data_IF_042933295648
#
_entry.id   IF_042933295648
#
_cell.length_a   1.000
_cell.length_b   1.000
_cell.length_c   1.000
_cell.angle_alpha   90.00
_cell.angle_beta   90.00
_cell.angle_gamma   90.00
#
_symmetry.space_group_name_H-M   'P 1'
#
loop_
_entity.id
_entity.type
_entity.pdbx_description
1 polymer ?
#
# COMPACT_ATOMS: atom_id res chain seq x y z
N UNK A 1 -41.50 -13.84 4.41
CA UNK A 1 -40.96 -12.85 4.31
C UNK A 1 -40.33 -11.84 3.36
N UNK A 2 -40.44 -10.79 3.45
CA UNK A 2 -39.93 -9.33 2.37
C UNK A 2 -38.86 -9.76 2.11
N UNK A 3 -38.19 -10.12 0.92
CA UNK A 3 -36.56 -10.23 0.19
C UNK A 3 -36.18 -8.79 0.98
N UNK A 4 -35.62 -8.69 1.26
CA UNK A 4 -34.41 -7.17 1.32
C UNK A 4 -34.36 -6.92 -0.09
N UNK A 5 -34.74 -5.57 0.02
CA UNK A 5 -34.53 -4.74 -1.32
C UNK A 5 -32.65 -4.76 -1.93
N UNK A 6 -32.46 -4.85 -3.42
CA UNK A 6 -30.81 -4.69 -3.62
C UNK A 6 -30.51 -3.66 -2.84
N UNK A 7 -29.48 -3.24 -2.06
CA UNK A 7 -28.25 -2.07 -2.21
C UNK A 7 -28.27 -1.54 -3.08
N UNK A 8 -28.59 -0.44 -3.93
CA UNK A 8 -27.78 0.77 -4.85
C UNK A 8 -26.44 0.68 -4.87
N UNK A 9 -25.80 0.15 -5.89
CA UNK A 9 -24.56 1.02 -6.66
C UNK A 9 -24.17 2.02 -5.77
N UNK A 10 -22.74 2.13 -5.57
CA UNK A 10 -22.08 3.55 -5.48
C UNK A 10 -22.17 4.51 -6.67
N UNK A 11 -22.77 5.07 -7.00
CA UNK A 11 -22.93 6.44 -7.61
C UNK A 11 -21.48 7.27 -6.93
N UNK A 12 -20.71 7.77 -7.48
CA UNK A 12 -19.98 8.81 -6.56
C UNK A 12 -20.67 10.44 -6.64
N UNK A 13 -21.43 10.14 -5.81
CA UNK A 13 -22.09 11.61 -4.72
C UNK A 13 -20.77 12.30 -5.06
N UNK A 14 -21.33 13.77 -5.79
CA UNK A 14 -19.61 14.82 -6.09
C UNK A 14 -20.01 15.50 -4.47
N UNK A 15 -20.80 15.18 -3.42
CA UNK A 15 -20.93 15.56 -2.07
C UNK A 15 -19.53 14.94 -1.26
N UNK A 16 -18.90 13.91 -1.93
CA UNK A 16 -18.11 12.93 -1.21
C UNK A 16 -16.72 12.59 -2.35
N UNK A 17 -16.19 13.55 -2.63
CA UNK A 17 -15.03 13.04 -3.33
C UNK A 17 -14.00 12.10 -2.39
N UNK A 18 -13.50 11.48 -3.14
CA UNK A 18 -12.67 10.11 -2.59
C UNK A 18 -10.93 10.25 -2.64
N UNK A 19 -10.85 11.26 -2.33
CA UNK A 19 -9.22 12.05 -1.69
C UNK A 19 -8.82 11.26 -0.57
N UNK A 20 -7.64 10.27 -1.15
CA UNK A 20 -7.05 9.31 -0.16
C UNK A 20 -5.93 10.34 0.63
N UNK A 21 -5.93 10.22 1.77
CA UNK A 21 -5.38 10.78 2.73
C UNK A 21 -4.28 10.07 3.54
N UNK A 22 -2.89 10.63 3.93
CA UNK A 22 -1.82 9.58 5.03
C UNK A 22 -2.72 9.35 5.91
N UNK A 23 -2.48 8.66 6.98
CA UNK A 23 -3.14 8.57 8.39
C UNK A 23 -2.85 9.40 9.37
N UNK A 24 -1.86 10.11 9.14
CA UNK A 24 -1.42 11.23 9.89
C UNK A 24 -2.18 12.51 9.83
N UNK A 25 -2.64 12.55 8.25
CA UNK A 25 -3.00 14.00 8.23
C UNK A 25 -5.08 14.12 8.40
N UNK A 26 -5.27 12.69 8.55
CA UNK A 26 -6.67 12.09 9.19
C UNK A 26 -7.11 13.15 10.59
N UNK A 27 -8.08 13.59 10.55
CA UNK A 27 -8.60 13.90 11.80
C UNK A 27 -9.22 12.75 12.76
N UNK A 28 -9.52 12.92 14.05
CA UNK A 28 -9.60 12.14 14.80
C UNK A 28 -11.10 11.41 14.98
N UNK A 29 -11.60 11.85 13.90
CA UNK A 29 -13.26 11.74 13.71
C UNK A 29 -13.40 10.43 12.24
N UNK A 30 -12.21 11.27 11.71
CA UNK A 30 -12.23 10.06 10.19
C UNK A 30 -11.34 8.90 10.83
N UNK A 31 -10.25 8.72 11.63
CA UNK A 31 -9.32 7.86 12.33
C UNK A 31 -10.77 6.95 12.94
N UNK A 32 -11.57 7.54 13.89
CA UNK A 32 -12.61 6.66 14.47
C UNK A 32 -14.01 5.96 13.39
N UNK A 33 -13.90 7.04 11.81
CA UNK A 33 -15.18 6.13 11.49
C UNK A 33 -14.58 4.84 10.56
N UNK A 34 -12.68 5.49 10.26
CA UNK A 34 -12.16 4.24 9.76
C UNK A 34 -12.25 3.10 10.35
N UNK A 35 -11.73 3.36 12.17
CA UNK A 35 -11.24 2.66 12.75
C UNK A 35 -12.85 1.35 13.01
N UNK A 36 -13.82 2.09 13.11
CA UNK A 36 -15.25 1.66 13.52
C UNK A 36 -15.70 0.75 12.37
N UNK A 37 -15.41 1.14 10.80
CA UNK A 37 -15.72 0.20 9.73
C UNK A 37 -14.93 -1.09 9.53
N UNK A 38 -13.87 -1.28 10.25
CA UNK A 38 -13.00 -2.18 10.55
C UNK A 38 -14.00 -3.42 11.34
N UNK A 39 -14.22 -2.82 12.54
CA UNK A 39 -14.55 -3.70 13.03
C UNK A 39 -16.09 -4.21 12.80
N UNK A 40 -16.63 -3.13 12.12
CA UNK A 40 -18.03 -3.59 12.10
C UNK A 40 -17.92 -4.68 10.53
N UNK A 41 -17.26 -4.53 9.45
CA UNK A 41 -16.80 -5.28 8.70
C UNK A 41 -16.16 -6.83 8.53
N UNK A 42 -15.70 -6.60 10.19
CA UNK A 42 -15.03 -8.11 10.93
C UNK A 42 -16.20 -8.74 11.61
N UNK A 43 -17.04 -8.04 12.40
CA UNK A 43 -18.44 -8.65 13.39
C UNK A 43 -19.31 -9.06 11.60
N UNK A 44 -19.51 -8.45 10.63
CA UNK A 44 -20.06 -8.71 9.83
C UNK A 44 -19.99 -10.07 8.68
N UNK A 45 -18.33 -10.14 8.81
CA UNK A 45 -18.07 -11.55 8.28
C UNK A 45 -17.54 -11.14 6.49
N UNK A 46 -17.49 -9.42 6.44
CA UNK A 46 -16.99 -8.77 5.10
C UNK A 46 -15.70 -8.52 5.18
N UNK A 47 -15.12 -8.10 6.26
CA UNK A 47 -13.74 -8.30 6.12
C UNK A 47 -12.90 -9.58 5.72
N UNK A 48 -13.47 -10.96 6.42
CA UNK A 48 -12.50 -12.08 5.95
C UNK A 48 -12.96 -12.54 4.99
N UNK A 49 -14.19 -12.40 4.09
CA UNK A 49 -14.23 -12.62 2.56
C UNK A 49 -12.93 -11.95 2.02
N UNK A 50 -12.32 -10.85 2.19
CA UNK A 50 -11.38 -10.40 1.51
C UNK A 50 -10.37 -10.66 2.11
N UNK A 51 -9.54 -11.27 3.01
CA UNK A 51 -8.98 -12.58 3.80
C UNK A 51 -8.60 -13.63 2.65
N UNK A 52 -10.50 -14.33 2.35
CA UNK A 52 -10.45 -15.42 1.49
C UNK A 52 -10.04 -14.90 -0.15
N UNK A 53 -9.91 -13.56 -0.30
CA UNK A 53 -9.53 -13.72 -1.91
C UNK A 53 -7.67 -13.32 -1.61
N UNK A 54 -7.22 -13.20 -1.07
CA UNK A 54 -5.71 -12.77 -1.16
C UNK A 54 -5.21 -14.42 -1.06
N UNK A 55 -6.30 -15.04 -0.06
CA UNK A 55 -5.67 -16.64 -0.13
C UNK A 55 -5.78 -17.67 -0.85
N UNK A 56 -6.61 -17.42 -1.77
CA UNK A 56 -6.95 -17.94 -3.02
C UNK A 56 -5.70 -18.36 -3.65
N UNK A 57 -5.10 -19.91 -4.34
CA UNK A 57 -4.02 -20.18 -4.29
C UNK A 57 -3.64 -19.26 -6.32
N UNK A 58 -4.66 -19.37 -6.97
CA UNK A 58 -4.05 -18.81 -8.54
C UNK A 58 -4.26 -17.07 -8.24
N UNK A 59 -4.96 -16.94 -7.66
CA UNK A 59 -4.97 -15.49 -7.13
C UNK A 59 -4.06 -14.93 -6.84
N UNK A 60 -3.55 -15.38 -5.63
CA UNK A 60 -2.18 -15.08 -5.05
C UNK A 60 -1.17 -15.40 -5.95
N UNK A 61 -0.93 -15.99 -6.62
CA UNK A 61 -0.03 -16.03 -7.73
C UNK A 61 0.27 -15.20 -8.72
N UNK A 62 -1.06 -14.94 -9.25
CA UNK A 62 -0.95 -13.69 -10.30
C UNK A 62 -0.89 -12.65 -9.58
N UNK A 63 -1.05 -12.16 -8.56
CA UNK A 63 -1.21 -11.08 -7.65
C UNK A 63 0.39 -11.03 -7.17
N UNK A 64 1.34 -11.85 -7.14
CA UNK A 64 3.12 -11.49 -7.25
C UNK A 64 3.71 -11.73 -7.73
N UNK A 65 4.95 -11.42 -7.70
CA UNK A 65 6.18 -11.56 -8.53
C UNK A 65 5.55 -11.51 -10.14
N UNK A 66 4.94 -11.08 -10.47
CA UNK A 66 4.13 -10.60 -11.72
C UNK A 66 4.12 -9.72 -12.36
N UNK A 67 3.95 -9.15 -13.60
CA UNK A 67 3.32 -8.30 -14.15
C UNK A 67 1.93 -7.31 -13.53
N UNK A 68 1.61 -8.17 -13.21
CA UNK A 68 0.11 -7.25 -12.97
C UNK A 68 -0.29 -7.00 -11.02
N UNK A 69 0.95 -7.24 -9.99
CA UNK A 69 0.95 -6.75 -8.55
C UNK A 69 0.11 -5.38 -8.33
N UNK A 70 0.81 -4.53 -8.87
CA UNK A 70 0.06 -2.87 -9.03
C UNK A 70 -1.47 -2.65 -9.19
N UNK A 71 -1.56 -3.59 -10.47
CA UNK A 71 -2.64 -3.42 -11.09
C UNK A 71 -4.22 -4.28 -10.35
N UNK A 72 -3.75 -5.41 -10.05
CA UNK A 72 -4.51 -6.59 -8.67
C UNK A 72 -4.50 -5.97 -7.36
N UNK A 73 -3.39 -5.21 -6.84
CA UNK A 73 -3.82 -4.95 -5.85
C UNK A 73 -4.52 -3.67 -5.74
N UNK A 74 -4.45 -2.54 -6.45
CA UNK A 74 -5.14 -1.43 -6.90
C UNK A 74 -7.06 -1.78 -6.84
N UNK A 75 -6.94 -2.55 -7.58
CA UNK A 75 -8.54 -3.58 -7.82
C UNK A 75 -9.03 -4.02 -6.44
N UNK A 76 -8.48 -4.61 -5.32
CA UNK A 76 -8.45 -4.93 -4.52
C UNK A 76 -8.88 -3.89 -3.61
N UNK A 77 -7.83 -3.07 -3.72
CA UNK A 77 -8.17 -1.68 -2.74
C UNK A 77 -9.23 -1.36 -3.03
N UNK A 78 -9.63 -0.75 -4.22
CA UNK A 78 -11.16 -0.74 -4.73
C UNK A 78 -12.54 -1.37 -4.21
N UNK A 79 -12.22 -2.75 -4.39
CA UNK A 79 -13.52 -3.37 -3.50
C UNK A 79 -13.79 -3.23 -2.48
N UNK A 80 -12.42 -2.98 -1.63
CA UNK A 80 -12.67 -3.04 0.23
C UNK A 80 -13.08 -1.47 0.59
N UNK A 81 -12.42 -0.89 -0.41
CA UNK A 81 -12.93 0.80 -0.10
C UNK A 81 -14.27 0.66 -0.27
N UNK A 82 -14.60 0.27 -1.73
CA UNK A 82 -16.70 0.27 -1.55
C UNK A 82 -17.05 -0.09 -0.49
N UNK A 83 -16.68 -1.67 -0.12
CA UNK A 83 -17.66 -2.28 0.70
C UNK A 83 -17.26 -1.65 2.31
N UNK A 84 -16.24 -0.74 2.32
CA UNK A 84 -16.19 -0.35 4.18
C UNK A 84 -17.50 0.84 3.62
N UNK A 85 -17.69 1.71 2.31
CA UNK A 85 -18.57 2.90 1.92
C UNK A 85 -19.61 2.40 2.06
N UNK A 86 -20.33 0.85 2.00
CA UNK A 86 -21.60 0.24 1.95
C UNK A 86 -21.86 0.32 3.48
N UNK A 87 -21.27 0.62 4.69
CA UNK A 87 -21.63 -0.08 6.16
C UNK A 87 -22.88 1.14 6.53
N UNK A 88 -22.52 2.55 5.67
CA UNK A 88 -23.87 2.92 6.16
C UNK A 88 -23.78 4.56 5.60
N UNK A 89 -24.60 5.38 6.27
CA UNK A 89 -24.58 6.61 5.69
C UNK A 89 -23.28 7.76 6.71
N UNK A 90 -23.18 7.20 7.57
CA UNK A 90 -21.38 8.05 8.43
C UNK A 90 -20.44 6.97 7.57
N UNK A 91 -20.67 6.09 6.97
CA UNK A 91 -19.38 5.48 5.71
C UNK A 91 -18.86 6.32 4.59
N UNK A 92 -20.19 6.57 4.02
CA UNK A 92 -20.51 6.92 2.60
C UNK A 92 -19.25 7.77 1.78
N UNK A 93 -18.69 8.08 2.91
CA UNK A 93 -17.91 9.20 2.28
C UNK A 93 -16.03 8.91 2.73
N UNK A 94 -16.39 7.47 3.27
CA UNK A 94 -14.77 7.09 3.92
C UNK A 94 -13.72 7.02 2.74
N UNK A 95 -12.66 6.96 2.40
CA UNK A 95 -11.47 7.05 1.94
C UNK A 95 -10.63 5.87 2.40
N UNK A 96 -9.84 4.98 1.78
CA UNK A 96 -8.23 4.55 2.46
C UNK A 96 -7.49 5.36 2.91
N UNK A 97 -7.07 5.17 3.77
CA UNK A 97 -5.83 6.14 4.42
C UNK A 97 -4.36 5.45 3.88
N UNK A 98 -3.42 6.21 3.65
CA UNK A 98 -2.01 5.23 3.37
C UNK A 98 -0.88 5.80 4.67
N UNK A 99 -0.12 4.67 4.62
CA UNK A 99 0.44 4.68 5.89
C UNK A 99 1.91 5.40 5.15
N UNK A 100 2.25 6.64 5.55
CA UNK A 100 3.27 7.85 5.12
C UNK A 100 4.44 7.47 5.97
N UNK A 101 5.01 6.05 6.20
CA UNK A 101 6.14 5.55 6.51
C UNK A 101 7.81 6.31 6.07
N UNK A 102 7.69 6.69 4.74
CA UNK A 102 8.34 8.06 4.40
C UNK A 102 8.42 8.90 5.25
N UNK A 103 7.90 9.20 5.45
CA UNK A 103 7.43 10.83 6.43
C UNK A 103 7.79 10.59 8.08
N UNK A 104 7.26 8.87 8.37
CA UNK A 104 7.44 8.41 9.95
C UNK A 104 8.95 8.42 9.73
N UNK A 105 9.89 7.47 8.99
CA UNK A 105 11.34 7.58 8.79
C UNK A 105 12.39 8.52 8.73
N UNK A 106 11.41 9.64 7.58
CA UNK A 106 12.13 10.83 7.72
C UNK A 106 12.47 12.05 9.41
N UNK A 107 10.96 11.89 10.07
CA UNK A 107 10.78 12.10 11.35
C UNK A 107 11.89 11.54 12.55
N UNK A 108 12.09 10.24 11.79
CA UNK A 108 12.87 9.51 12.98
C UNK A 108 14.84 10.19 12.75
N UNK A 109 14.58 10.02 11.32
CA UNK A 109 16.41 10.13 11.03
C UNK A 109 16.10 11.94 11.36
N UNK A 110 15.60 12.91 11.47
CA UNK A 110 16.05 14.17 11.73
C UNK A 110 15.61 14.02 13.09
N UNK A 111 15.69 13.64 14.19
CA UNK A 111 15.29 13.69 15.66
C UNK A 111 16.55 13.53 15.84
N UNK A 112 17.07 14.59 16.98
CA UNK A 112 18.10 14.15 18.06
C UNK A 112 18.27 12.83 18.73
N UNK A 113 18.77 12.12 19.16
CA UNK A 113 19.15 10.71 19.55
C UNK A 113 18.21 10.67 20.67
N UNK A 114 18.20 11.46 21.64
CA UNK A 114 17.80 11.71 22.99
C UNK A 114 16.37 11.92 22.80
N UNK A 115 15.18 12.43 21.70
CA UNK A 115 14.49 12.47 21.73
C UNK A 115 13.64 11.46 20.51
N UNK A 116 13.99 10.51 19.97
CA UNK A 116 13.95 9.81 18.98
C UNK A 116 13.46 8.41 19.00
N UNK A 117 12.23 8.41 18.20
CA UNK A 117 12.03 7.56 18.55
C UNK A 117 12.41 6.34 17.91
N UNK A 118 12.26 4.97 18.75
CA UNK A 118 12.82 3.72 18.42
C UNK A 118 12.53 2.70 17.58
N UNK A 119 11.14 2.50 17.39
CA UNK A 119 10.58 1.31 17.37
C UNK A 119 8.90 1.63 16.47
N UNK A 120 8.89 0.95 15.49
CA UNK A 120 7.32 1.03 14.28
C UNK A 120 6.27 1.95 15.34
N UNK A 121 5.97 1.36 16.30
CA UNK A 121 5.28 1.56 16.83
C UNK A 121 5.02 3.25 17.91
N UNK A 122 6.49 3.57 18.23
CA UNK A 122 6.28 4.79 18.40
C UNK A 122 7.13 5.95 17.82
N UNK A 123 7.30 5.44 16.96
CA UNK A 123 7.67 6.27 15.23
C UNK A 123 6.70 6.32 14.03
N UNK A 124 5.25 5.69 14.15
CA UNK A 124 3.88 5.59 13.46
C UNK A 124 2.55 5.56 14.68
N UNK A 125 1.67 6.74 14.36
CA UNK A 125 0.79 6.91 14.84
C UNK A 125 -0.60 5.57 14.18
N UNK A 126 -0.20 5.24 12.86
CA UNK A 126 -1.05 3.53 12.69
C UNK A 126 -1.26 2.46 13.40
N UNK A 127 0.21 2.32 14.04
CA UNK A 127 0.66 1.22 14.51
C UNK A 127 0.02 1.06 16.13
N UNK A 128 -0.14 2.42 16.43
CA UNK A 128 -1.02 2.24 17.83
C UNK A 128 -2.88 2.52 17.90
N UNK A 129 -2.70 3.12 16.21
CA UNK A 129 -4.08 3.31 16.27
C UNK A 129 -4.60 2.30 15.48
N UNK A 130 -4.19 1.61 15.06
CA UNK A 130 -4.93 -0.11 14.38
C UNK A 130 -4.83 -1.42 15.95
N UNK A 131 -4.05 -0.71 16.80
CA UNK A 131 -4.70 -1.13 18.57
C UNK A 131 -2.86 -2.05 18.70
N UNK A 132 -1.76 -1.72 18.43
CA UNK A 132 -0.53 -2.19 18.74
C UNK A 132 -0.21 -3.03 18.39
N UNK A 133 0.74 -4.34 19.05
CA UNK A 133 1.44 -4.99 18.97
C UNK A 133 1.82 -5.67 20.62
N UNK A 134 1.41 -4.99 22.14
CA UNK A 134 2.16 -5.54 23.01
C UNK A 134 1.05 -5.70 23.79
N UNK A 135 -0.30 -5.75 23.55
CA UNK A 135 -1.44 -6.18 24.66
C UNK A 135 -2.28 -7.40 24.09
N UNK A 136 -2.59 -8.23 24.85
CA UNK A 136 -3.09 -9.40 24.12
C UNK A 136 -2.62 -10.53 25.28
N UNK A 137 -2.65 -11.84 24.09
CA UNK A 137 -1.60 -13.04 25.30
C UNK A 137 -1.26 -13.68 23.34
N UNK A 138 -0.12 -14.66 23.86
CA UNK A 138 -0.03 -15.64 23.09
C UNK A 138 -0.94 -16.80 22.92
N UNK A 139 -1.51 -17.52 21.48
CA UNK A 139 -2.80 -18.44 20.94
C UNK A 139 -2.28 -19.66 20.18
N UNK A 140 -2.82 -20.17 20.32
CA UNK A 140 -2.95 -21.36 19.44
C UNK A 140 -4.16 -21.27 18.43
N UNK A 141 -4.74 -20.57 18.41
CA UNK A 141 -5.71 -20.79 17.28
C UNK A 141 -5.47 -20.72 15.90
N UNK A 142 -5.89 -21.13 14.93
CA UNK A 142 -5.57 -21.36 13.82
C UNK A 142 -6.71 -20.11 12.86
N UNK A 143 -5.81 -19.73 12.59
CA UNK A 143 -6.15 -18.12 11.56
C UNK A 143 -5.82 -18.61 9.91
N UNK A 144 -7.01 -18.58 9.48
CA UNK A 144 -7.52 -19.25 8.07
C UNK A 144 -6.36 -20.37 7.45
N UNK A 145 -6.37 -21.39 9.06
CA UNK A 145 -4.98 -22.07 8.49
C UNK A 145 -3.43 -22.83 9.12
N UNK A 146 -3.39 -21.39 9.36
CA UNK A 146 -1.97 -20.88 9.91
C UNK A 146 -2.25 -20.33 11.52
N UNK A 147 -0.81 -21.23 12.03
CA UNK A 147 -0.47 -20.76 13.73
C UNK A 147 0.08 -19.68 14.48
N UNK A 148 0.60 -18.87 14.93
CA UNK A 148 1.15 -17.66 15.46
C UNK A 148 1.45 -18.24 16.61
N UNK A 149 2.04 -19.14 17.24
CA UNK A 149 2.17 -19.28 19.07
C UNK A 149 3.70 -18.80 19.50
N UNK A 150 4.70 -18.00 18.66
CA UNK A 150 5.40 -17.27 19.07
C UNK A 150 4.87 -15.38 19.09
N UNK A 151 4.07 -15.26 18.38
CA UNK A 151 2.95 -13.98 17.98
C UNK A 151 2.56 -13.33 19.21
N UNK A 152 1.95 -12.25 19.72
CA UNK A 152 1.06 -11.69 20.81
C UNK A 152 -0.11 -11.54 19.35
N UNK A 153 -1.35 -12.42 19.90
CA UNK A 153 -2.45 -12.36 19.51
C UNK A 153 -2.89 -11.45 20.36
N UNK A 154 -2.63 -9.98 19.74
CA UNK A 154 -3.66 -8.78 19.98
C UNK A 154 -4.78 -8.56 20.43
N UNK A 155 -5.69 -8.02 21.22
CA UNK A 155 -6.96 -7.87 21.46
C UNK A 155 -7.35 -6.78 21.74
N UNK A 156 -6.63 -5.89 21.14
CA UNK A 156 -6.99 -4.05 20.98
C UNK A 156 -7.99 -3.85 19.68
N UNK A 157 -8.49 -2.48 19.97
CA UNK A 157 -9.51 -2.01 19.01
C UNK A 157 -8.91 -1.67 17.85
N UNK A 158 -8.74 -2.20 16.51
CA UNK A 158 -10.00 -2.45 15.71
C UNK A 158 -9.66 -4.64 15.85
N UNK A 159 -8.61 -5.11 16.18
CA UNK A 159 -8.36 -6.48 16.17
C UNK A 159 -9.25 -7.57 17.41
N UNK A 160 -9.14 -6.77 18.21
CA UNK A 160 -10.33 -7.29 18.76
C UNK A 160 -11.70 -7.91 18.05
N UNK A 161 -11.33 -7.38 17.13
CA UNK A 161 -13.20 -7.99 16.31
C UNK A 161 -12.90 -9.36 15.60
N UNK A 162 -11.34 -9.50 15.43
CA UNK A 162 -11.36 -10.35 14.11
C UNK A 162 -11.51 -11.59 14.46
N UNK A 163 -12.27 -12.29 13.59
CA UNK A 163 -12.87 -14.05 13.82
C UNK A 163 -12.38 -14.23 12.49
N UNK A 164 -12.10 -15.93 12.41
CA UNK A 164 -11.92 -16.50 11.39
C UNK A 164 -13.37 -17.36 11.15
N UNK A 165 -14.04 -17.11 11.65
CA UNK A 165 -15.95 -18.16 11.47
C UNK A 165 -16.27 -16.57 12.02
N UNK A 166 -17.26 -15.69 11.37
CA UNK A 166 -18.05 -14.70 12.15
C UNK A 166 -19.04 -15.66 12.99
N UNK A 167 -19.65 -14.79 14.43
CA UNK A 167 -20.45 -15.43 15.17
C UNK A 167 -20.17 -16.77 16.21
N UNK A 168 -18.98 -17.37 15.51
CA UNK A 168 -18.69 -18.73 16.14
C UNK A 168 -17.86 -18.54 17.76
N UNK A 169 -18.69 -19.49 18.62
CA UNK A 169 -18.02 -19.73 20.21
C UNK A 169 -16.55 -19.34 20.65
N UNK A 170 -16.00 -20.00 19.40
CA UNK A 170 -14.31 -20.00 19.52
C UNK A 170 -13.58 -18.66 18.93
N UNK A 171 -14.82 -18.09 18.32
CA UNK A 171 -13.87 -16.62 17.68
C UNK A 171 -12.84 -16.18 18.20
N UNK A 172 -11.52 -15.76 17.66
CA UNK A 172 -10.12 -15.72 18.79
C UNK A 172 -10.67 -14.17 19.36
N UNK A 173 -11.30 -13.11 18.65
CA UNK A 173 -11.26 -11.59 18.81
C UNK A 173 -10.16 -11.25 19.77
N UNK A 174 -9.03 -11.41 18.47
CA UNK A 174 -7.44 -11.17 18.12
C UNK A 174 -7.27 -11.30 16.84
N UNK A 175 -5.93 -10.13 16.73
CA UNK A 175 -5.00 -10.84 15.50
C UNK A 175 -3.53 -10.95 15.89
N UNK A 176 -2.75 -12.24 15.69
CA UNK A 176 -1.61 -12.12 15.63
C UNK A 176 -0.64 -10.97 15.27
N UNK A 177 0.27 -10.68 15.99
CA UNK A 177 1.53 -9.23 14.85
C UNK A 177 2.52 -9.69 16.07
N UNK A 178 3.90 -9.73 14.73
CA UNK A 178 4.99 -9.30 15.01
C UNK A 178 4.95 -8.09 16.33
N UNK A 179 6.39 -7.98 17.40
CA UNK A 179 6.53 -6.88 18.24
C UNK A 179 6.96 -5.75 17.75
N UNK A 180 6.07 -5.03 17.26
CA UNK A 180 6.36 -3.62 16.72
C UNK A 180 6.93 -2.41 18.05
N UNK A 181 6.46 -2.94 19.28
CA UNK A 181 7.08 -1.96 20.26
C UNK A 181 8.82 -1.82 20.24
N UNK A 182 9.16 -3.40 19.65
CA UNK A 182 10.85 -3.41 19.35
C UNK A 182 11.05 -3.60 17.97
N UNK A 183 10.14 -3.43 17.08
CA UNK A 183 10.67 -3.41 15.77
C UNK A 183 11.18 -2.06 15.54
N UNK A 184 12.52 -1.98 15.47
CA UNK A 184 12.81 -0.40 14.29
C UNK A 184 12.07 -0.39 13.36
N UNK A 185 12.15 1.17 12.84
CA UNK A 185 12.15 1.38 11.28
C UNK A 185 13.01 0.88 10.23
N UNK A 186 12.90 0.76 8.73
CA UNK A 186 14.01 0.92 8.29
C UNK A 186 14.30 1.72 7.40
N UNK A 187 15.88 0.87 6.81
CA UNK A 187 15.58 2.34 5.55
C UNK A 187 14.91 1.93 3.84
N UNK A 188 14.38 1.24 3.94
CA UNK A 188 13.43 0.84 2.80
C UNK A 188 12.22 1.99 2.99
N UNK A 189 12.13 2.15 4.48
CA UNK A 189 10.66 3.48 4.47
C UNK A 189 11.52 4.83 4.49
N UNK A 190 12.73 5.14 3.99
CA UNK A 190 13.24 5.85 3.33
C UNK A 190 12.97 6.45 1.96
N UNK A 191 12.83 7.75 2.16
CA UNK A 191 12.56 8.44 0.39
C UNK A 191 13.65 8.04 -0.63
N UNK A 192 14.99 7.97 -0.43
CA UNK A 192 16.06 7.68 -1.04
C UNK A 192 15.25 6.28 -1.25
N UNK A 193 15.17 5.33 -0.92
CA UNK A 193 14.99 3.71 -1.37
C UNK A 193 13.80 3.91 -2.12
N UNK A 194 12.51 4.17 -1.20
CA UNK A 194 11.16 4.64 -2.28
C UNK A 194 11.36 4.98 -3.83
N UNK A 195 12.42 6.61 -3.44
CA UNK A 195 12.03 6.85 -5.12
C UNK A 195 13.42 6.01 -5.75
N UNK A 196 13.93 5.35 -5.65
CA UNK A 196 14.87 4.17 -6.57
C UNK A 196 13.64 2.99 -7.19
N UNK A 197 13.17 2.79 -5.98
CA UNK A 197 12.08 2.03 -6.43
C UNK A 197 10.85 2.16 -7.65
N UNK A 198 10.80 3.66 -7.61
CA UNK A 198 9.48 4.49 -8.53
C UNK A 198 9.97 4.55 -9.58
N UNK A 199 11.13 5.51 -9.23
CA UNK A 199 11.59 6.55 -10.55
C UNK A 199 13.12 5.86 -11.16
N UNK A 200 13.66 4.85 -10.77
CA UNK A 200 14.54 4.11 -11.25
C UNK A 200 14.49 3.04 -12.50
N UNK A 201 13.23 2.52 -12.59
CA UNK A 201 13.17 1.73 -13.82
C UNK A 201 12.29 2.15 -15.04
N UNK A 202 12.47 2.18 -16.64
CA UNK A 202 12.37 2.42 -17.77
C UNK A 202 10.98 2.17 -18.12
N UNK A 203 10.51 0.73 -17.49
CA UNK A 203 8.93 0.44 -17.65
C UNK A 203 8.49 -0.36 -16.09
N UNK A 204 6.95 -0.42 -16.65
CA UNK A 204 6.47 -1.05 -15.25
C UNK A 204 6.73 -1.85 -15.11
N UNK A 205 7.05 -3.01 -15.81
CA UNK A 205 7.33 -4.40 -15.76
C UNK A 205 8.86 -4.00 -14.19
N UNK A 206 9.54 -3.69 -15.01
CA UNK A 206 10.51 -3.28 -14.05
C UNK A 206 9.86 -2.57 -12.80
N UNK A 207 9.55 -1.43 -12.71
CA UNK A 207 9.15 -0.58 -11.43
C UNK A 207 8.25 -1.20 -10.38
N UNK A 208 7.09 -1.86 -11.21
CA UNK A 208 5.98 -3.04 -10.58
C UNK A 208 7.33 -3.88 -9.36
N UNK A 209 8.08 -4.61 -10.12
CA UNK A 209 9.26 -5.80 -9.33
C UNK A 209 9.83 -5.02 -8.35
N UNK A 210 10.66 -3.56 -8.45
CA UNK A 210 11.43 -2.65 -7.43
C UNK A 210 10.56 -2.67 -6.33
N UNK A 211 8.99 -1.96 -6.64
CA UNK A 211 8.34 -1.68 -5.70
C UNK A 211 7.40 -2.80 -4.64
N UNK A 212 7.71 -4.01 -5.23
CA UNK A 212 7.05 -5.30 -4.81
C UNK A 212 8.15 -5.82 -4.38
N UNK A 213 9.28 -5.97 -4.36
CA UNK A 213 10.63 -6.15 -3.63
C UNK A 213 11.14 -4.95 -2.48
N UNK A 214 10.60 -3.52 -2.60
CA UNK A 214 10.96 -2.60 -1.68
C UNK A 214 10.15 -1.31 -2.08
N UNK A 215 9.38 -1.03 -1.36
CA UNK A 215 9.43 -1.43 0.43
C UNK A 215 8.21 -2.40 0.51
N UNK A 216 7.25 -2.97 -0.51
CA UNK A 216 6.48 -3.79 -0.17
C UNK A 216 6.92 -4.98 0.71
N UNK A 217 7.28 -5.98 0.15
CA UNK A 217 8.31 -7.55 0.18
C UNK A 217 8.70 -7.06 1.99
N UNK A 218 9.41 -6.13 2.24
CA UNK A 218 10.47 -5.98 3.17
C UNK A 218 9.40 -5.76 4.21
N UNK A 219 8.48 -5.09 4.26
CA UNK A 219 7.29 -4.28 5.39
C UNK A 219 6.45 -5.71 5.90
N UNK A 220 6.24 -6.01 4.79
CA UNK A 220 5.47 -7.56 5.42
C UNK A 220 6.47 -8.50 6.39
N UNK A 221 7.54 -8.46 5.62
CA UNK A 221 8.65 -9.11 6.65
C UNK A 221 8.90 -8.64 7.89
N UNK A 222 8.99 -7.28 7.92
CA UNK A 222 9.37 -6.14 9.07
C UNK A 222 8.55 -6.53 10.29
N UNK A 223 7.10 -6.34 9.82
CA UNK A 223 5.90 -6.47 10.67
C UNK A 223 5.73 -8.19 11.25
N UNK A 224 6.50 -8.87 10.66
CA UNK A 224 5.97 -9.98 11.38
C UNK A 224 4.43 -11.08 11.38
N UNK A 225 4.11 -12.05 11.77
CA UNK A 225 2.98 -12.48 12.57
C UNK A 225 2.39 -13.21 10.60
N UNK A 226 1.31 -12.65 10.66
CA UNK A 226 -0.16 -12.82 9.40
C UNK A 226 1.19 -11.72 8.33
N UNK A 227 1.52 -10.46 8.73
CA UNK A 227 2.14 -9.57 7.67
C UNK A 227 2.93 -10.36 6.92
N UNK A 228 3.92 -11.29 7.54
CA UNK A 228 4.76 -11.96 6.51
C UNK A 228 4.45 -13.11 6.42
N UNK A 229 3.33 -13.63 6.00
CA UNK A 229 2.36 -14.76 5.39
C UNK A 229 2.04 -14.43 3.92
N UNK A 230 2.37 -14.78 2.58
CA UNK A 230 2.08 -14.08 1.50
C UNK A 230 0.86 -14.51 0.50
N UNK A 231 -0.14 -15.45 2.06
CA UNK A 231 -1.36 -15.80 1.85
C UNK A 231 -2.75 -15.20 2.40
N UNK A 232 -2.19 -14.73 4.04
CA UNK A 232 -3.48 -14.07 5.11
C UNK A 232 -2.96 -12.95 5.56
N UNK A 233 -1.54 -12.38 4.68
CA UNK A 233 -1.19 -10.82 5.08
C UNK A 233 -2.62 -9.65 5.66
N UNK A 234 -3.32 -9.96 4.76
CA UNK A 234 -4.51 -9.65 4.97
C UNK A 234 -5.34 -9.32 6.40
N UNK A 235 -5.27 -10.80 7.40
CA UNK A 235 -5.63 -10.41 8.54
C UNK A 235 -5.56 -9.20 9.39
N UNK A 236 -4.24 -8.84 9.43
CA UNK A 236 -4.23 -7.51 10.05
C UNK A 236 -4.52 -6.23 9.10
N UNK A 237 -5.45 -5.56 9.41
CA UNK A 237 -6.13 -4.39 9.12
C UNK A 237 -4.64 -3.52 8.43
N UNK A 238 -3.68 -3.37 9.18
CA UNK A 238 -2.48 -2.53 8.29
C UNK A 238 -1.94 -2.90 7.22
N UNK A 239 -2.31 -4.00 6.68
CA UNK A 239 -2.23 -4.39 5.02
C UNK A 239 -2.84 -3.50 4.17
N UNK A 240 -3.87 -2.92 4.84
CA UNK A 240 -4.01 -1.76 3.55
C UNK A 240 -4.46 -0.69 3.45
N UNK A 241 -3.09 -0.39 4.45
CA UNK A 241 -3.13 0.99 4.37
C UNK A 241 -1.38 1.33 3.91
N UNK A 242 -0.83 -0.02 4.59
CA UNK A 242 0.83 -0.62 3.63
C UNK A 242 0.52 -0.49 2.27
N UNK A 243 -0.52 -1.40 1.81
CA UNK A 243 -0.94 -1.73 -0.11
C UNK A 243 -1.38 0.15 -0.59
N UNK A 244 -2.29 0.75 0.32
CA UNK A 244 -2.67 1.77 0.02
C UNK A 244 -0.96 2.78 -0.37
N UNK A 245 -0.23 2.94 0.46
CA UNK A 245 1.16 3.95 0.19
C UNK A 245 1.55 3.18 -1.10
N UNK A 246 1.61 1.43 -1.27
CA UNK A 246 1.76 0.93 -2.29
C UNK A 246 1.33 1.38 -4.03
N UNK A 247 -0.21 1.87 -3.97
CA UNK A 247 -0.83 2.13 -4.41
C UNK A 247 -0.39 3.74 -4.89
N UNK A 248 -0.23 4.74 -3.87
CA UNK A 248 -0.01 5.67 -4.20
C UNK A 248 1.47 6.08 -4.93
N UNK A 249 2.75 4.86 -4.82
CA UNK A 249 3.69 4.89 -5.35
C UNK A 249 3.26 4.64 -6.94
N UNK A 250 2.70 3.81 -7.25
CA UNK A 250 2.14 3.15 -8.64
C UNK A 250 1.85 4.36 -9.56
N UNK A 251 0.84 5.73 -8.49
CA UNK A 251 0.08 6.60 -8.66
C UNK A 251 1.39 7.73 -9.08
N UNK A 252 2.43 7.78 -8.34
CA UNK A 252 3.57 8.52 -8.86
C UNK A 252 4.53 8.14 -10.19
N UNK A 253 4.76 7.16 -9.82
CA UNK A 253 5.23 6.81 -11.40
C UNK A 253 4.29 6.75 -12.61
N UNK A 254 3.10 6.35 -12.17
CA UNK A 254 1.98 6.91 -13.50
C UNK A 254 2.10 8.64 -14.20
N UNK A 255 2.47 9.41 -13.21
CA UNK A 255 2.14 10.82 -13.05
C UNK A 255 3.62 11.34 -13.81
N UNK A 256 4.75 10.60 -13.53
CA UNK A 256 6.11 11.17 -13.95
C UNK A 256 6.50 9.95 -14.94
N UNK A 257 6.14 9.39 -15.35
CA UNK A 257 6.15 8.16 -16.72
C UNK A 257 5.33 8.61 -17.66
N UNK A 258 4.06 8.99 -17.43
CA UNK A 258 3.29 8.17 -18.49
C UNK A 258 2.12 9.35 -18.74
N UNK A 259 2.15 10.06 -18.21
CA UNK A 259 0.61 11.26 -17.49
C UNK A 259 1.14 11.66 -19.24
N UNK A 260 2.10 12.59 -19.14
CA UNK A 260 2.85 13.89 -20.04
C UNK A 260 2.87 13.16 -21.55
N UNK A 261 2.65 11.83 -21.65
CA UNK A 261 2.72 11.16 -23.20
C UNK A 261 1.42 11.29 -23.51
N UNK A 262 0.22 11.75 -22.91
CA UNK A 262 -1.55 11.91 -23.55
C UNK A 262 -1.36 10.91 -24.29
N UNK A 263 -1.17 9.28 -23.83
CA UNK A 263 -1.90 8.19 -24.93
C UNK A 263 -3.10 8.41 -25.12
N UNK A 264 -3.31 7.69 -26.12
CA UNK A 264 -4.41 7.36 -26.44
C UNK A 264 -4.69 6.01 -25.78
N UNK A 265 -5.92 5.27 -25.58
CA UNK A 265 -6.40 3.90 -25.51
C UNK A 265 -5.62 3.21 -26.14
N UNK A 266 -5.32 2.70 -27.45
CA UNK A 266 -4.58 1.64 -28.35
C UNK A 266 -3.18 2.43 -27.99
N UNK A 267 -2.37 3.72 -27.49
CA UNK A 267 -1.11 3.52 -27.13
C UNK A 267 -0.76 3.39 -25.56
N UNK A 268 -1.79 3.07 -24.69
CA UNK A 268 -1.89 2.90 -23.72
C UNK A 268 -1.78 1.16 -23.62
N UNK A 269 -2.23 0.39 -24.22
CA UNK A 269 -2.47 -0.65 -24.45
C UNK A 269 -0.62 -1.43 -24.79
N UNK A 270 -0.08 -0.47 -25.78
CA UNK A 270 1.12 -1.24 -26.35
C UNK A 270 2.18 -0.49 -25.76
N UNK A 271 2.16 0.72 -24.55
CA UNK A 271 3.13 1.61 -24.12
C UNK A 271 3.39 0.68 -22.74
N UNK A 272 5.02 0.10 -22.85
CA UNK A 272 5.95 -0.81 -22.05
C UNK A 272 5.90 0.42 -20.72
N UNK A 273 5.58 1.66 -20.42
CA UNK A 273 6.02 2.67 -19.38
C UNK A 273 3.98 2.03 -18.87
N UNK A 274 3.12 2.10 -19.23
CA UNK A 274 1.76 1.78 -19.39
C UNK A 274 1.22 0.71 -18.96
N UNK A 275 1.37 -0.26 -19.51
CA UNK A 275 1.51 -2.00 -18.96
C UNK A 275 2.25 -2.51 -19.79
N UNK A 276 3.02 -3.54 -19.09
CA UNK A 276 4.26 -4.80 -19.99
C UNK A 276 3.55 -5.98 -19.78
N UNK A 277 3.07 -6.93 -20.27
CA UNK A 277 2.51 -8.34 -20.19
C UNK A 277 3.58 -9.19 -19.87
N UNK A 278 3.26 -10.65 -19.06
CA UNK A 278 3.82 -11.06 -18.75
C UNK A 278 3.55 -12.63 -18.41
N UNK A 279 4.47 -13.91 -18.54
CA UNK A 279 3.88 -14.83 -17.93
C UNK A 279 3.39 -15.06 -16.37
N UNK A 280 2.48 -15.59 -16.19
CA UNK A 280 2.69 -15.77 -14.84
C UNK A 280 2.70 -17.05 -14.06
N UNK A 281 2.97 -17.28 -12.66
CA UNK A 281 3.11 -18.24 -11.89
C UNK A 281 2.22 -19.34 -12.11
N UNK A 282 1.01 -19.01 -12.83
CA UNK A 282 0.01 -19.93 -12.91
C UNK A 282 0.02 -20.78 -14.63
N UNK A 283 1.11 -20.51 -15.06
CA UNK A 283 1.26 -20.80 -16.54
C UNK A 283 0.33 -20.13 -17.55
N UNK A 284 -0.31 -19.24 -17.51
CA UNK A 284 -0.93 -17.75 -18.09
C UNK A 284 -0.04 -16.92 -18.29
N UNK A 285 -0.56 -16.19 -19.98
CA UNK A 285 -0.01 -14.99 -20.48
C UNK A 285 -0.86 -14.16 -20.44
N UNK A 286 -0.36 -13.24 -19.76
CA UNK A 286 -1.40 -11.88 -19.67
C UNK A 286 -0.53 -11.01 -19.94
N UNK A 287 -2.11 -10.48 -21.12
CA UNK A 287 -1.72 -9.07 -21.69
C UNK A 287 -2.75 -8.39 -21.02
N UNK A 288 -2.70 -6.66 -22.00
CA UNK A 288 -3.53 -5.93 -21.75
C UNK A 288 -4.58 -5.60 -21.56
N UNK A 289 -5.40 -6.31 -22.24
CA UNK A 289 -6.98 -6.48 -22.20
C UNK A 289 -7.24 -8.02 -21.72
N UNK A 290 -6.32 -8.63 -21.18
CA UNK A 290 -7.07 -10.05 -20.22
C UNK A 290 -6.97 -9.21 -19.12
N UNK A 291 -8.31 -10.10 -18.82
CA UNK A 291 -9.47 -9.88 -17.74
C UNK A 291 -8.42 -10.66 -16.26
N UNK A 292 -8.22 -9.47 -15.07
CA UNK A 292 -7.85 -9.72 -13.92
C UNK A 292 -9.11 -10.14 -13.54
N UNK A 293 -8.81 -11.58 -12.78
CA UNK A 293 -9.60 -12.16 -12.14
C UNK A 293 -9.34 -12.38 -10.89
N UNK A 294 -10.00 -12.30 -9.80
CA UNK A 294 -10.11 -12.35 -8.32
C UNK A 294 -11.39 -13.22 -7.73
N UNK A 295 -10.33 -14.25 -6.99
CA UNK A 295 -11.53 -15.26 -6.92
C UNK A 295 -11.31 -15.34 -5.59
N UNK A 296 -12.02 -16.46 -4.59
CA UNK A 296 -12.04 -16.89 -3.47
C UNK A 296 -12.69 -18.38 -3.14
N UNK A 297 -12.62 -18.71 -2.17
CA UNK A 297 -13.15 -20.00 -1.74
C UNK A 297 -14.35 -20.10 -0.66
N UNK A 298 -15.10 -20.64 -0.68
CA UNK A 298 -16.53 -20.30 -0.40
C UNK A 298 -17.20 -21.81 0.11
N UNK A 299 -17.10 -22.19 1.20
CA UNK A 299 -17.42 -23.69 1.30
C UNK A 299 -16.49 -25.16 0.41
N UNK A 300 -15.25 -24.61 0.07
CA UNK A 300 -15.01 -25.62 -0.41
C UNK A 300 -14.54 -25.22 -2.14
N UNK A 301 -15.89 -24.41 -2.39
CA UNK A 301 -15.71 -24.19 -3.96
C UNK A 301 -14.70 -22.47 -4.58
N UNK A 302 -14.27 -22.89 -5.50
CA UNK A 302 -13.30 -21.58 -5.87
C UNK A 302 -14.62 -20.71 -6.55
N UNK A 303 -14.78 -19.57 -6.41
CA UNK A 303 -15.78 -18.70 -7.36
C UNK A 303 -15.01 -17.01 -7.76
N UNK A 304 -15.62 -16.82 -8.93
CA UNK A 304 -14.90 -15.33 -9.51
C UNK A 304 -16.10 -14.49 -7.57
N UNK A 305 -15.19 -13.41 -7.39
CA UNK A 305 -15.73 -12.20 -6.78
C UNK A 305 -16.80 -11.89 -6.64
N UNK A 306 -17.25 -11.60 -7.99
CA UNK A 306 -18.40 -10.94 -8.16
C UNK A 306 -19.96 -12.20 -8.08
N UNK A 307 -19.25 -13.09 -8.48
CA UNK A 307 -20.44 -14.17 -8.06
C UNK A 307 -20.78 -14.20 -6.62
N UNK A 308 -19.71 -13.74 -5.31
CA UNK A 308 -19.94 -13.89 -4.22
C UNK A 308 -21.45 -12.81 -3.61
N UNK A 309 -22.21 -13.31 -3.30
CA UNK A 309 -23.24 -13.08 -2.97
C UNK A 309 -23.12 -11.83 -1.86
N UNK A 310 -22.24 -11.41 -0.92
CA UNK A 310 -21.87 -10.90 0.21
C UNK A 310 -21.40 -9.42 -0.24
N UNK A 311 -19.76 -10.07 -1.04
CA UNK A 311 -19.17 -8.97 -1.92
C UNK A 311 -18.94 -8.39 -2.77
N UNK A 312 -19.55 -9.34 -3.77
CA UNK A 312 -19.36 -9.22 -5.33
C UNK A 312 -20.13 -7.83 -6.05
N UNK A 313 -21.27 -7.41 -5.43
CA UNK A 313 -21.30 -5.76 -5.74
C UNK A 313 -20.57 -4.98 -5.63
N UNK A 314 -18.87 -5.03 -4.79
CA UNK A 314 -18.21 -3.96 -4.58
C UNK A 314 -17.13 -4.14 -5.90
N UNK A 315 -17.26 -5.26 -6.21
CA UNK A 315 -16.37 -5.67 -7.62
C UNK A 315 -17.07 -4.98 -9.07
N UNK A 316 -18.64 -5.27 -9.18
CA UNK A 316 -19.14 -5.37 -10.09
C UNK A 316 -18.70 -3.85 -11.24
N UNK A 317 -18.60 -3.06 -10.87
CA UNK A 317 -18.40 -1.81 -11.72
C UNK A 317 -17.01 -1.02 -12.06
N UNK A 318 -16.01 -2.26 -11.26
CA UNK A 318 -14.34 -2.06 -11.23
C UNK A 318 -14.15 -2.45 -13.10
N UNK A 319 -12.85 -1.87 -13.04
CA UNK A 319 -12.51 -1.91 -14.53
C UNK A 319 -11.67 -4.21 -14.02
N UNK A 320 -12.17 -4.68 -15.64
CA UNK A 320 -11.64 -6.23 -15.40
C UNK A 320 -10.16 -5.82 -16.67
N UNK A 321 -9.69 -5.04 -17.27
CA UNK A 321 -8.85 -4.84 -17.73
C UNK A 321 -7.65 -4.42 -17.45
N UNK A 322 -6.80 -4.72 -17.37
CA UNK A 322 -5.27 -4.51 -16.59
C UNK A 322 -4.61 -2.87 -17.08
N UNK A 323 -4.40 -2.42 -18.39
CA UNK A 323 -4.46 -1.15 -18.68
C UNK A 323 -5.47 0.07 -18.63
N UNK A 324 -6.76 -0.56 -17.93
CA UNK A 324 -7.46 0.60 -17.36
C UNK A 324 -7.30 0.75 -15.78
N UNK A 325 -6.69 0.10 -15.06
CA UNK A 325 -6.08 0.60 -13.69
C UNK A 325 -4.66 1.68 -13.74
N UNK A 326 -4.49 1.88 -14.73
CA UNK A 326 -3.10 2.91 -14.60
C UNK A 326 -3.28 3.70 -13.90
N UNK A 327 -4.33 4.27 -14.24
CA UNK A 327 -4.12 5.80 -13.63
C UNK A 327 -5.69 6.14 -12.57
N UNK A 328 -5.08 6.30 -11.07
CA UNK A 328 -5.85 6.58 -10.02
C UNK A 328 -7.34 7.17 -10.26
N UNK A 329 -7.20 8.40 -11.04
CA UNK A 329 -8.44 8.90 -11.17
C UNK A 329 -9.25 9.00 -12.34
N UNK A 330 -8.79 8.20 -13.20
CA UNK A 330 -9.90 7.13 -13.88
C UNK A 330 -11.06 5.91 -13.41
N UNK A 331 -10.19 5.55 -12.50
CA UNK A 331 -11.24 4.92 -11.30
C UNK A 331 -12.27 5.64 -10.17
N UNK A 332 -12.08 6.75 -10.22
CA UNK A 332 -12.87 7.93 -9.35
C UNK A 332 -12.35 8.51 -7.87
N UNK A 333 -10.93 8.11 -7.89
CA UNK A 333 -10.43 8.78 -6.50
C UNK A 333 -8.82 9.17 -6.71
N UNK A 334 -8.53 9.85 -5.81
CA UNK A 334 -7.00 10.98 -5.91
C UNK A 334 -6.79 10.66 -4.45
N UNK A 335 -5.46 11.22 -4.29
CA UNK A 335 -4.49 11.29 -3.13
C UNK A 335 -4.50 12.84 -2.73
N UNK A 336 -4.39 12.80 -1.52
CA UNK A 336 -3.58 14.00 -1.00
C UNK A 336 -2.42 13.23 -0.26
N UNK A 337 -0.96 14.22 -1.21
CA UNK A 337 -0.07 13.89 -1.17
C UNK A 337 0.95 14.40 -0.58
N UNK A 338 1.19 14.54 0.61
CA UNK A 338 2.36 14.93 1.39
C UNK A 338 3.54 15.05 1.57
N UNK A 339 4.36 16.25 1.99
CA UNK A 339 5.93 16.30 1.84
C UNK A 339 7.00 15.40 1.34
N UNK A 340 7.49 14.61 1.31
CA UNK A 340 8.71 14.16 0.41
C UNK A 340 8.23 13.16 -0.38
N UNK A 341 6.98 12.69 -0.15
CA UNK A 341 6.09 11.86 -1.69
C UNK A 341 5.26 13.73 -2.59
N UNK A 342 4.98 13.76 -2.01
CA UNK A 342 4.17 15.27 -2.60
C UNK A 342 5.67 15.93 -3.39
N UNK A 343 6.86 15.95 -2.58
CA UNK A 343 7.92 16.78 -4.02
C UNK A 343 8.28 15.74 -4.82
N UNK A 344 8.39 14.37 -4.57
CA UNK A 344 8.78 13.01 -5.57
C UNK A 344 7.56 12.81 -6.41
N UNK A 345 6.30 13.41 -6.18
CA UNK A 345 5.57 13.82 -7.35
C UNK A 345 5.62 14.93 -8.37
N UNK A 346 5.88 16.00 -7.60
CA UNK A 346 5.74 16.95 -8.67
C UNK A 346 7.25 17.43 -9.21
N UNK A 347 8.51 16.69 -8.31
CA UNK A 347 9.86 16.99 -9.46
C UNK A 347 10.35 15.96 -10.20
N UNK A 348 9.10 14.30 -10.13
CA UNK A 348 9.26 13.77 -10.90
C UNK A 348 10.57 12.88 -10.88
N UNK A 349 11.71 13.64 -9.43
CA UNK A 349 12.93 13.10 -9.47
C UNK A 349 14.29 14.42 -10.28
N UNK A 350 13.52 15.43 -10.51
CA UNK A 350 14.85 16.32 -11.18
C UNK A 350 15.04 17.36 -10.07
N UNK A 351 16.54 17.12 -9.97
CA UNK A 351 16.97 18.58 -8.44
C UNK A 351 16.61 19.60 -9.76
N UNK A 352 15.21 20.68 -9.52
CA UNK A 352 15.11 21.61 -9.63
C UNK A 352 14.96 22.60 -8.63
N UNK A 353 15.22 23.29 -7.68
CA UNK A 353 15.00 24.48 -6.83
C UNK A 353 13.92 25.39 -8.05
N UNK A 354 12.73 25.18 -8.98
CA UNK A 354 11.87 25.45 -8.97
C UNK A 354 11.16 25.58 -8.38
N UNK A 355 10.94 26.94 -7.77
CA UNK A 355 9.47 27.75 -7.59
C UNK A 355 8.57 27.64 -8.85
N UNK A 356 8.31 26.89 -9.57
CA UNK A 356 7.35 26.91 -10.54
C UNK A 356 6.07 26.07 -10.39
N UNK A 357 5.32 26.80 -10.15
CA UNK A 357 3.60 26.53 -9.91
C UNK A 357 3.11 25.46 -9.81
N UNK A 358 2.30 25.01 -8.66
CA UNK A 358 1.63 23.80 -8.62
C UNK A 358 0.71 24.28 -9.94
N UNK A 359 1.37 23.33 -10.78
CA UNK A 359 0.37 23.02 -11.87
C UNK A 359 -0.50 21.82 -11.82
N UNK A 360 -1.66 21.92 -11.37
CA UNK A 360 -2.89 21.48 -11.74
C UNK A 360 -2.87 20.79 -13.15
N UNK A 361 -2.49 19.21 -13.06
CA UNK A 361 -2.61 18.40 -14.28
C UNK A 361 -3.38 17.93 -15.02
N UNK A 362 -3.91 18.16 -16.06
CA UNK A 362 -4.92 17.76 -16.85
C UNK A 362 -6.67 17.13 -15.87
N UNK A 363 -7.92 18.00 -16.16
CA UNK A 363 -8.88 17.66 -15.79
C UNK A 363 -9.37 15.95 -16.68
N UNK A 364 -9.39 14.96 -15.75
CA UNK A 364 -9.80 14.03 -16.38
C UNK A 364 -11.49 14.09 -15.41
N UNK A 365 -12.70 14.21 -16.57
CA UNK A 365 -14.14 14.21 -15.98
C UNK A 365 -14.31 12.50 -16.31
N UNK A 366 -14.42 11.84 -14.62
CA UNK A 366 -15.64 10.87 -14.75
C UNK A 366 -16.50 11.67 -14.36
N UNK A 367 -18.03 11.17 -15.37
CA UNK A 367 -19.37 11.56 -15.18
C UNK A 367 -19.81 13.09 -13.62
N UNK A 368 -19.15 14.28 -14.61
CA UNK A 368 -19.73 15.35 -13.72
C UNK A 368 -18.59 16.00 -11.99
N UNK A 369 -18.06 14.54 -11.87
CA UNK A 369 -16.55 15.65 -11.34
C UNK A 369 -15.07 15.71 -11.91
N UNK A 370 -14.50 16.14 -12.11
CA UNK A 370 -12.84 16.54 -12.18
C UNK A 370 -12.17 15.98 -10.78
N UNK A 371 -11.62 14.75 -11.06
CA UNK A 371 -10.82 13.99 -9.55
C UNK A 371 -9.35 14.61 -10.15
N UNK A 372 -8.83 15.28 -9.16
CA UNK A 372 -7.32 15.79 -9.83
C UNK A 372 -6.79 14.93 -7.93
N UNK A 373 -5.39 14.75 -8.03
CA UNK A 373 -4.27 14.48 -6.58
C UNK A 373 -4.19 16.04 -6.26
N UNK A 374 -3.88 16.11 -5.00
CA UNK A 374 -4.03 17.55 -4.00
C UNK A 374 -2.75 17.06 -3.62
N UNK A 375 -1.63 18.18 -4.14
CA UNK A 375 -0.29 18.10 -3.78
C UNK A 375 0.41 19.79 -3.08
N UNK A 376 0.51 18.51 -1.38
CA UNK A 376 0.83 20.05 -0.43
C UNK A 376 2.46 20.53 -0.48
N UNK A 377 2.87 21.76 -0.30
CA UNK A 377 3.99 21.78 -0.48
C UNK A 377 4.89 21.47 0.93
N UNK A 378 6.30 21.23 0.42
CA UNK A 378 7.07 20.65 2.09
C UNK A 378 7.04 21.77 2.92
N UNK A 379 6.68 21.77 4.21
CA UNK A 379 6.59 23.14 5.01
C UNK A 379 7.29 22.07 6.42
N UNK A 380 7.66 21.11 6.42
CA UNK A 380 8.42 20.32 7.60
C UNK A 380 9.51 20.11 7.58
N UNK A 381 9.70 21.14 8.71
CA UNK A 381 11.69 21.31 8.80
C UNK A 381 12.73 20.03 8.20
N UNK A 382 12.26 19.07 9.20
CA UNK A 382 12.88 17.63 8.86
C UNK A 382 12.78 17.19 7.39
N UNK A 383 11.44 17.47 6.70
CA UNK A 383 12.13 16.93 5.16
C UNK A 383 12.40 18.09 4.18
N UNK A 384 12.75 19.41 4.87
CA UNK A 384 13.64 20.61 4.51
C UNK A 384 15.14 20.16 4.24
N UNK A 385 15.28 19.70 5.46
CA UNK A 385 16.65 18.96 5.72
C UNK A 385 17.33 17.55 4.98
N UNK A 386 15.99 16.96 4.73
CA UNK A 386 16.59 15.66 3.73
C UNK A 386 16.61 15.98 1.91
N UNK A 387 16.06 16.86 2.05
CA UNK A 387 15.82 17.41 0.53
C UNK A 387 17.06 18.71 0.07
N UNK A 388 17.67 19.17 1.85
CA UNK A 388 19.20 20.07 1.58
C UNK A 388 20.18 18.87 1.21
N UNK A 389 19.96 17.75 1.84
CA UNK A 389 21.08 16.88 2.39
C UNK A 389 21.22 15.88 0.88
N UNK A 390 20.03 15.65 -0.03
CA UNK A 390 19.86 14.80 -1.42
C UNK A 390 20.65 16.54 -2.30
N UNK A 391 19.94 17.42 -2.18
CA UNK A 391 20.79 18.63 -2.92
C UNK A 391 22.39 18.39 -2.91
N UNK A 392 22.96 18.31 -2.09
CA UNK A 392 24.10 18.79 -1.42
C UNK A 392 25.07 17.21 -2.62
N UNK A 393 24.41 15.90 -2.12
CA UNK A 393 25.39 14.91 -2.98
C UNK A 393 24.80 15.11 -4.30
N UNK A 394 23.80 15.30 -4.67
CA UNK A 394 23.79 15.53 -6.20
C UNK A 394 24.72 16.56 -6.98
N UNK A 395 24.66 17.39 -6.29
CA UNK A 395 25.72 18.95 -6.74
C UNK A 395 26.87 18.00 -6.68
N UNK A 396 27.32 17.65 -5.59
CA UNK A 396 28.79 16.81 -5.54
C UNK A 396 28.69 15.78 -6.86
N UNK A 397 27.86 15.18 -6.72
CA UNK A 397 28.03 13.87 -7.84
C UNK A 397 28.07 14.29 -9.22
N UNK A 398 26.96 15.43 -9.27
CA UNK A 398 27.22 16.62 -11.05
C UNK A 398 29.09 16.58 -11.22
N UNK A 399 29.27 17.52 -10.34
CA UNK A 399 30.86 17.55 -10.15
C UNK A 399 32.10 16.62 -10.39
N UNK A 400 31.47 15.12 -10.39
CA UNK A 400 32.40 13.98 -10.48
C UNK A 400 31.74 13.59 -11.51
N UNK A 401 30.74 13.89 -12.49
CA UNK A 401 30.40 13.67 -13.91
C UNK A 401 29.35 12.32 -13.87
N UNK A 402 28.94 12.22 -12.53
CA UNK A 402 27.75 10.64 -12.83
C UNK A 402 26.46 11.57 -12.90
N UNK A 403 25.64 10.84 -13.12
CA UNK A 403 24.36 10.73 -13.70
C UNK A 403 23.31 10.54 -12.09
N UNK A 404 21.87 11.37 -12.59
CA UNK A 404 21.00 11.37 -11.78
C UNK A 404 21.01 10.35 -10.81
N UNK A 405 20.56 9.15 -11.41
CA UNK A 405 20.62 7.59 -10.98
C UNK A 405 21.34 6.97 -10.34
N UNK A 406 22.88 7.70 -11.03
CA UNK A 406 24.18 6.94 -9.40
C UNK A 406 24.11 7.99 -8.43
N UNK A 407 23.64 9.16 -8.79
CA UNK A 407 23.83 10.31 -7.50
C UNK A 407 22.86 9.77 -6.22
N UNK A 408 21.89 9.81 -6.76
CA UNK A 408 20.64 8.92 -5.48
C UNK A 408 20.99 7.36 -5.53
N UNK A 409 21.70 6.33 -5.93
CA UNK A 409 22.54 5.28 -5.83
C UNK A 409 23.21 6.02 -4.57
N UNK A 410 24.16 7.01 -4.63
CA UNK A 410 25.34 7.19 -3.98
C UNK A 410 24.01 7.79 -2.10
N UNK A 411 23.10 8.34 -2.06
CA UNK A 411 22.32 8.97 -1.11
C UNK A 411 21.34 7.87 -0.54
N UNK A 412 21.41 6.88 -1.61
CA UNK A 412 21.12 5.48 -1.16
C UNK A 412 21.63 4.44 -0.08
N UNK A 413 23.17 4.45 -0.19
CA UNK A 413 24.42 3.71 0.07
C UNK A 413 24.42 4.89 1.18
N UNK A 414 24.02 6.13 1.40
CA UNK A 414 24.96 6.91 2.62
C UNK A 414 23.24 6.75 3.44
N UNK A 415 22.56 6.49 3.35
CA UNK A 415 21.34 6.02 4.42
C UNK A 415 21.39 5.40 5.03
N UNK A 416 21.77 3.88 3.83
CA UNK A 416 21.93 2.30 4.53
C UNK A 416 23.12 2.12 5.66
N UNK A 417 24.45 3.00 5.68
CA UNK A 417 25.44 3.79 6.26
C UNK A 417 24.69 4.21 7.79
N UNK A 418 23.67 5.11 7.26
CA UNK A 418 23.18 5.93 8.14
C UNK A 418 22.40 5.15 9.13
N UNK A 419 21.55 4.03 8.91
CA UNK A 419 20.61 3.36 9.16
C UNK A 419 21.57 2.48 10.02
N UNK A 420 22.59 1.66 9.47
CA UNK A 420 23.52 0.75 10.28
C UNK A 420 24.19 1.56 11.33
N UNK A 421 24.56 2.34 11.46
CA UNK A 421 25.66 3.41 12.09
C UNK A 421 24.91 4.14 13.39
N UNK A 422 24.29 4.52 13.47
CA UNK A 422 23.20 5.78 13.68
C UNK A 422 21.84 5.79 14.18
N UNK A 423 21.34 4.91 13.57
CA UNK A 423 19.55 4.64 13.95
C UNK A 423 18.98 3.53 14.45
N UNK A 424 17.90 3.50 15.16
CA UNK A 424 17.57 2.30 15.99
C UNK A 424 17.51 0.77 14.74
N UNK A 425 17.87 -0.13 15.28
CA UNK A 425 17.81 -1.25 14.36
C UNK A 425 19.04 -1.37 13.05
N UNK A 426 19.59 -2.63 12.95
CA UNK A 426 20.53 -3.03 12.03
C UNK A 426 19.70 -3.21 10.23
N UNK A 427 20.35 -3.53 9.29
CA UNK A 427 20.25 -3.78 8.07
C UNK A 427 20.23 -5.07 7.67
N UNK A 428 19.13 -5.92 8.13
CA UNK A 428 19.62 -7.60 7.85
C UNK A 428 18.91 -8.07 7.06
N UNK A 429 19.19 -8.70 6.16
CA UNK A 429 18.59 -8.84 4.40
C UNK A 429 17.07 -10.23 5.40
N UNK A 430 16.59 -10.90 4.40
CA UNK A 430 15.60 -12.02 4.65
C UNK A 430 15.92 -13.25 4.90
N UNK A 431 15.43 -13.66 5.95
CA UNK A 431 15.41 -14.73 6.08
C UNK A 431 15.38 -16.18 4.95
N UNK A 432 16.30 -17.29 4.83
CA UNK A 432 15.66 -18.06 4.40
C UNK A 432 14.28 -18.48 4.11
N UNK A 433 13.38 -18.52 5.24
CA UNK A 433 11.73 -19.22 4.96
C UNK A 433 11.14 -17.79 4.68
N UNK A 434 11.56 -16.73 5.30
CA UNK A 434 10.77 -15.39 4.04
C UNK A 434 10.79 -15.22 2.70
N UNK A 435 12.23 -15.71 2.42
CA UNK A 435 12.51 -15.55 0.72
C UNK A 435 11.69 -16.72 0.13
N UNK A 436 11.86 -18.33 1.00
CA UNK A 436 10.50 -19.19 0.44
C UNK A 436 9.70 -18.92 0.23
N UNK A 437 8.79 -18.36 1.11
CA UNK A 437 6.83 -18.23 1.35
C UNK A 437 6.96 -17.12 -0.10
N UNK A 438 7.91 -16.36 0.09
CA UNK A 438 7.69 -14.40 -0.83
C UNK A 438 8.38 -14.83 -2.10
N UNK A 439 8.90 -16.51 -2.76
CA UNK A 439 9.49 -16.30 -4.05
C UNK A 439 10.55 -15.49 -4.25
N UNK A 440 11.50 -15.08 -3.21
CA UNK A 440 12.68 -13.95 -4.03
C UNK A 440 13.63 -14.65 -3.93
N UNK A 441 13.87 -14.47 -5.03
CA UNK A 441 15.29 -15.31 -5.40
C UNK A 441 16.67 -15.08 -5.51
N UNK A 442 16.48 -13.44 -4.34
CA UNK A 442 18.15 -12.51 -4.16
C UNK A 442 18.04 -11.95 -3.20
N UNK A 443 19.53 -11.25 -2.60
CA UNK A 443 18.85 -10.53 -1.44
C UNK A 443 18.16 -9.12 -1.37
N UNK A 444 17.45 -9.09 -0.40
CA UNK A 444 16.80 -7.29 -0.85
C UNK A 444 18.30 -6.18 -1.23
N UNK A 445 17.24 -5.14 -2.06
CA UNK A 445 18.59 -4.38 -2.23
C UNK A 445 18.95 -3.16 -1.10
N UNK A 446 18.40 -3.19 -0.22
CA UNK A 446 18.94 -2.97 1.22
C UNK A 446 20.49 -3.54 1.43
N UNK A 447 20.65 -4.81 1.04
CA UNK A 447 21.69 -5.34 1.24
C UNK A 447 22.81 -5.95 0.25
#
# INVERSE_FOLDING_TARGET
>A
MPTPAPTPAPTSDPSCPRIRKSWDALTAAEKETFVSAIEIAMDRGLYQKFVLIHQEQMGNREAHGTCVFLFWHRKYLLGFENMLRSLGDQYKCLTLPYWDYVQNYATMQNTPQAQRCTSIETCSAIATGLGGSTQGSTSSASFFGYVYPSNRCVNQRPVNHMCTTPGSASCPKCTPRGNWAKTAMISDMGIASVRQSVLGGSDILTVSRNIENSPHNILHNTLNGPMANAQISPVDPIFFMHHNTIDLLHTIYYHCKVESLNLSDLQQQNDLRSFQGCSTSNGETVGPTSSLRMRLVVSGQTIEVANDPLIGSFFKDLPTQYYKLTDARQLGYSFDIKGLLGDMYTTCGSSSSSTGGIESVQEVSHANVTIDHVVEPVVLAENQNVLAFEDAVLTQADSQGLTTDEAYLEVQKMTLLLQENCMPGSVADFTPEFKAEWHITGSSKSF
#
